data_IF_897151829174
#
_entry.id   IF_897151829174
#
_cell.length_a   1.000
_cell.length_b   1.000
_cell.length_c   1.000
_cell.angle_alpha   90.00
_cell.angle_beta   90.00
_cell.angle_gamma   90.00
#
_symmetry.space_group_name_H-M   'P 1'
#
loop_
_entity.id
_entity.type
_entity.pdbx_description
1 polymer ?
#
# COMPACT_ATOMS: atom_id res chain seq x y z
N UNK A 1 2.46 8.19 15.17
CA UNK A 1 4.23 7.31 14.74
C UNK A 1 4.89 8.45 13.91
N UNK A 2 6.23 8.44 14.15
CA UNK A 2 7.16 9.35 13.29
C UNK A 2 8.47 9.05 13.20
N UNK A 3 8.47 8.37 12.03
CA UNK A 3 9.88 8.37 10.97
C UNK A 3 10.52 9.14 10.25
N UNK A 4 12.22 9.63 10.27
CA UNK A 4 12.83 10.20 9.35
C UNK A 4 13.24 9.44 8.50
N UNK A 5 13.61 9.68 7.63
CA UNK A 5 14.63 8.59 6.60
C UNK A 5 14.77 7.80 6.95
N UNK A 6 13.72 6.64 6.86
CA UNK A 6 13.59 5.24 6.89
C UNK A 6 14.04 4.81 5.34
N UNK A 7 15.13 3.69 5.56
CA UNK A 7 15.36 2.62 4.87
C UNK A 7 14.81 1.76 4.49
N UNK A 8 14.24 1.40 2.95
CA UNK A 8 14.52 -0.03 2.94
C UNK A 8 15.35 -1.22 3.70
N UNK A 9 14.54 -1.62 4.23
CA UNK A 9 15.88 -3.33 5.22
C UNK A 9 16.59 -4.55 4.06
N UNK A 10 16.13 -3.92 3.04
CA UNK A 10 16.53 -5.51 1.67
C UNK A 10 17.32 -4.47 0.51
N UNK A 11 17.36 -3.43 0.71
CA UNK A 11 18.10 -2.29 -0.38
C UNK A 11 19.23 -2.37 0.15
N UNK A 12 20.43 -2.88 -0.33
CA UNK A 12 22.09 -2.51 -0.52
C UNK A 12 22.09 -1.02 -0.56
N UNK A 13 22.56 -1.27 0.40
CA UNK A 13 23.45 0.80 0.49
C UNK A 13 24.57 1.16 -0.90
N UNK A 14 25.30 0.05 -1.24
CA UNK A 14 26.52 -0.51 -1.52
C UNK A 14 25.81 -0.15 -3.00
N UNK A 15 25.28 -0.74 -3.48
CA UNK A 15 24.14 -0.99 -4.87
C UNK A 15 23.92 0.23 -4.90
N UNK A 16 23.97 1.43 -4.37
CA UNK A 16 23.07 2.65 -4.98
C UNK A 16 21.57 2.49 -5.02
N UNK A 17 21.14 3.71 -4.90
CA UNK A 17 18.96 3.84 -5.16
C UNK A 17 18.22 3.64 -3.71
N UNK A 18 18.60 3.67 -3.05
CA UNK A 18 17.97 3.57 -1.92
C UNK A 18 16.73 5.00 -1.58
N UNK A 19 16.31 4.99 -1.40
CA UNK A 19 15.24 6.23 -1.33
C UNK A 19 14.52 6.29 0.27
N UNK A 20 15.43 7.18 0.83
CA UNK A 20 14.29 7.54 2.18
C UNK A 20 13.29 8.25 2.19
N UNK A 21 12.73 7.86 3.12
CA UNK A 21 10.94 8.10 2.90
C UNK A 21 10.70 8.52 4.74
N UNK A 22 10.18 9.66 4.88
CA UNK A 22 9.72 9.84 6.29
C UNK A 22 8.43 9.89 6.54
N UNK A 23 7.50 9.31 7.57
CA UNK A 23 6.77 8.76 7.63
C UNK A 23 5.90 9.72 9.63
N UNK A 24 5.27 10.17 8.89
CA UNK A 24 4.30 11.27 9.79
C UNK A 24 2.96 10.54 9.85
N UNK A 25 2.72 9.75 11.12
CA UNK A 25 1.44 9.31 11.11
C UNK A 25 0.70 9.34 12.17
N UNK A 26 -0.54 10.11 11.66
CA UNK A 26 -1.31 10.14 13.16
C UNK A 26 -2.88 9.76 12.89
N UNK A 27 -2.73 8.86 11.70
CA UNK A 27 -4.16 8.58 11.43
C UNK A 27 -3.48 7.57 10.22
N UNK A 28 -4.49 6.74 9.65
CA UNK A 28 -4.50 5.84 8.50
C UNK A 28 -4.03 6.52 7.21
N UNK A 29 -3.07 6.05 6.87
CA UNK A 29 -2.99 5.96 5.30
C UNK A 29 -3.63 5.77 4.70
N UNK A 30 -4.43 6.52 3.34
CA UNK A 30 -4.94 5.82 1.99
C UNK A 30 -3.38 5.75 1.40
N UNK A 31 -2.87 5.09 0.23
CA UNK A 31 -1.84 4.96 -0.27
C UNK A 31 -2.20 4.84 -1.67
N UNK A 32 -1.88 5.13 -2.19
CA UNK A 32 -2.08 4.82 -4.42
C UNK A 32 -0.27 4.96 -4.44
N UNK A 33 -0.37 4.93 -5.98
CA UNK A 33 0.89 4.74 -6.39
C UNK A 33 0.99 3.92 -8.02
N UNK A 34 1.84 4.45 -9.33
CA UNK A 34 2.03 3.41 -10.09
C UNK A 34 2.95 2.40 -9.64
N UNK A 35 2.38 1.20 -10.54
CA UNK A 35 2.69 0.00 -10.51
C UNK A 35 4.46 0.20 -10.50
N UNK A 36 5.13 -0.84 -9.34
CA UNK A 36 6.72 -0.42 -9.28
C UNK A 36 6.91 0.53 -8.43
N UNK A 37 6.21 1.29 -7.86
CA UNK A 37 6.36 2.60 -6.67
C UNK A 37 6.95 2.57 -5.67
N UNK A 38 7.53 1.11 -5.07
CA UNK A 38 7.52 0.88 -3.60
C UNK A 38 6.90 0.94 -2.55
N UNK A 39 5.45 0.80 -2.84
CA UNK A 39 4.67 0.96 -2.13
C UNK A 39 4.87 -0.80 -1.00
N UNK A 40 4.79 -1.90 -1.38
CA UNK A 40 5.08 -3.32 -0.62
C UNK A 40 6.42 -2.91 0.06
N UNK A 41 7.56 -2.39 -0.67
CA UNK A 41 8.30 -2.09 0.37
C UNK A 41 8.66 -1.22 1.28
N UNK A 42 7.42 -0.08 1.38
CA UNK A 42 7.03 0.85 2.09
C UNK A 42 6.55 0.16 3.49
N UNK A 43 5.54 -0.30 3.13
CA UNK A 43 4.91 -1.17 3.91
C UNK A 43 5.57 -2.44 4.89
N UNK A 44 6.33 -2.73 3.97
CA UNK A 44 7.15 -3.93 5.12
C UNK A 44 8.24 -3.47 5.58
N UNK A 45 8.77 -2.00 5.40
CA UNK A 45 10.07 -1.28 5.80
C UNK A 45 8.77 -0.77 7.54
N UNK A 46 7.47 -0.37 7.44
CA UNK A 46 7.25 0.00 8.07
C UNK A 46 6.98 -0.68 9.50
N UNK A 47 6.70 -1.97 8.72
CA UNK A 47 6.61 -3.39 9.75
C UNK A 47 7.74 -3.98 10.21
N UNK A 48 8.40 -3.72 10.05
CA UNK A 48 10.13 -4.01 10.20
C UNK A 48 10.56 -3.05 11.65
N UNK A 49 10.31 -1.56 11.15
CA UNK A 49 10.59 -0.90 11.81
C UNK A 49 9.90 -0.78 13.06
N UNK A 50 8.56 -0.64 13.03
CA UNK A 50 7.49 -0.65 14.03
C UNK A 50 8.09 -2.08 14.93
N UNK A 51 7.96 -3.51 14.50
CA UNK A 51 8.82 -5.05 15.03
C UNK A 51 9.36 -4.20 16.18
N UNK A 52 10.89 -3.80 15.18
CA UNK A 52 12.11 -3.76 15.86
C UNK A 52 12.15 -2.35 17.20
N UNK A 53 11.43 -1.50 16.48
CA UNK A 53 11.24 -0.56 18.07
C UNK A 53 10.54 -1.10 19.00
N UNK A 54 9.77 -1.51 18.91
CA UNK A 54 8.87 -2.42 20.39
C UNK A 54 9.46 -3.42 20.79
N UNK A 55 10.84 -4.28 19.95
CA UNK A 55 11.62 -5.22 20.78
C UNK A 55 12.62 -3.85 21.25
N UNK A 56 12.86 -2.88 21.32
CA UNK A 56 13.99 -2.14 21.66
C UNK A 56 15.28 -2.15 20.75
N UNK A 57 14.77 -2.35 19.43
CA UNK A 57 15.89 -2.73 18.79
C UNK A 57 16.28 -1.16 18.00
N UNK A 58 17.29 -1.26 17.32
CA UNK A 58 17.34 -0.27 16.42
C UNK A 58 16.82 -0.26 15.13
N UNK A 59 16.40 0.60 14.84
CA UNK A 59 15.55 0.86 13.20
C UNK A 59 16.37 1.23 12.20
N UNK A 60 16.19 0.98 11.17
CA UNK A 60 17.32 2.08 10.12
C UNK A 60 16.42 3.00 9.43
N UNK A 61 16.86 4.06 10.17
CA UNK A 61 16.08 5.04 10.17
C UNK A 61 17.27 6.63 10.59
N UNK A 62 17.06 7.43 10.72
CA UNK A 62 17.75 8.54 11.00
C UNK A 62 17.46 9.04 12.21
N UNK A 63 15.75 9.52 12.57
CA UNK A 63 15.23 8.90 14.05
C UNK A 63 14.22 8.12 13.90
N UNK A 64 13.64 8.01 15.06
CA UNK A 64 12.19 6.99 14.97
C UNK A 64 11.77 7.31 16.14
N UNK A 65 10.12 7.50 16.57
CA UNK A 65 9.26 7.61 17.61
C UNK A 65 8.16 6.66 16.72
N UNK A 66 7.85 5.29 17.85
CA UNK A 66 7.33 4.64 17.57
C UNK A 66 6.18 4.13 18.85
N UNK A 67 5.07 4.50 18.69
CA UNK A 67 3.97 3.98 19.95
C UNK A 67 4.44 2.27 20.43
N UNK A 68 3.97 1.94 21.27
CA UNK A 68 3.79 0.70 21.89
C UNK A 68 2.49 0.08 20.96
N UNK A 69 2.74 -0.47 20.37
CA UNK A 69 1.61 -0.97 19.80
C UNK A 69 0.79 -2.28 20.18
N UNK A 70 -0.77 -2.68 20.62
CA UNK A 70 -0.82 -4.19 20.81
C UNK A 70 -1.08 -5.11 19.93
N UNK A 71 -0.80 -4.72 18.52
CA UNK A 71 -0.89 -5.54 17.61
C UNK A 71 -0.05 -4.96 16.31
N UNK A 72 0.43 -5.88 15.29
CA UNK A 72 1.24 -5.12 14.42
C UNK A 72 0.27 -6.59 13.08
N UNK A 73 -0.03 -5.55 12.31
CA UNK A 73 -1.10 -6.34 11.21
C UNK A 73 -0.59 -6.01 10.17
N UNK A 74 -0.36 -7.70 8.98
CA UNK A 74 0.62 -7.08 7.58
C UNK A 74 -0.49 -7.97 7.06
N UNK A 75 -1.62 -7.33 6.05
CA UNK A 75 -2.05 -8.42 4.73
C UNK A 75 -1.59 -7.87 3.76
N UNK A 76 -0.91 -8.98 2.99
CA UNK A 76 -0.63 -8.98 1.85
C UNK A 76 -1.28 -10.18 0.81
N UNK A 77 -1.11 -9.76 -0.53
CA UNK A 77 -1.69 -10.85 -1.41
C UNK A 77 -1.84 -12.24 -1.30
N UNK A 78 -3.29 -12.68 -0.96
CA UNK A 78 -3.73 -13.78 -0.54
C UNK A 78 -3.63 -14.64 -2.39
N UNK A 79 -3.57 -16.28 -1.77
CA UNK A 79 -3.65 -17.30 -2.72
C UNK A 79 -4.46 -18.25 -2.89
N UNK A 80 -5.00 -19.09 -3.01
CA UNK A 80 -5.86 -20.25 -3.26
C UNK A 80 -5.37 -21.42 -2.66
N UNK A 81 -6.72 -21.74 -1.58
CA UNK A 81 -6.02 -22.58 -1.07
C UNK A 81 -6.61 -24.07 -1.07
N UNK A 82 -5.99 -24.75 -2.63
CA UNK A 82 -7.00 -25.82 -2.83
C UNK A 82 -7.26 -27.03 -2.10
N UNK A 83 -5.95 -27.15 -0.79
CA UNK A 83 -6.77 -28.19 0.25
C UNK A 83 -8.02 -27.48 1.20
N UNK A 84 -8.38 -26.24 1.35
CA UNK A 84 -9.11 -26.02 2.08
C UNK A 84 -10.52 -26.01 1.51
N UNK A 85 -10.62 -26.00 0.37
CA UNK A 85 -11.34 -26.07 -1.13
C UNK A 85 -11.60 -24.52 -1.17
N UNK A 86 -10.85 -23.41 -0.50
CA UNK A 86 -11.08 -21.85 -1.01
C UNK A 86 -10.72 -21.06 -2.15
N UNK A 87 -11.35 -19.96 -2.36
CA UNK A 87 -10.56 -19.11 -3.38
C UNK A 87 -9.70 -17.80 -2.90
N UNK A 88 -9.02 -17.36 -3.47
CA UNK A 88 -8.25 -16.80 -2.76
C UNK A 88 -8.93 -15.16 -2.49
N UNK A 89 -9.80 -15.16 -3.23
CA UNK A 89 -11.04 -14.16 -2.57
C UNK A 89 -11.89 -13.97 -1.23
N UNK A 90 -11.70 -16.27 -0.86
CA UNK A 90 -12.54 -16.22 0.41
C UNK A 90 -11.17 -16.26 1.61
N UNK A 91 -10.06 -16.27 1.04
CA UNK A 91 -9.06 -16.37 1.92
C UNK A 91 -8.79 -15.31 2.38
N UNK A 92 -9.07 -13.90 1.63
CA UNK A 92 -8.39 -12.72 1.57
C UNK A 92 -9.58 -12.21 2.56
N UNK A 93 -11.03 -12.93 2.79
CA UNK A 93 -11.86 -11.68 2.68
C UNK A 93 -12.06 -12.56 4.66
N UNK A 94 -11.60 -13.69 4.63
CA UNK A 94 -11.25 -14.36 6.52
C UNK A 94 -9.95 -13.75 6.41
N UNK A 95 -8.97 -13.17 6.06
CA UNK A 95 -7.99 -12.62 6.73
C UNK A 95 -8.75 -11.30 7.31
N UNK A 96 -9.14 -10.27 6.83
CA UNK A 96 -9.31 -9.15 6.57
C UNK A 96 -10.56 -8.73 8.05
N UNK A 97 -11.51 -10.02 7.70
CA UNK A 97 -12.44 -10.07 9.02
C UNK A 97 -11.61 -10.15 10.33
N UNK A 98 -10.64 -11.05 10.01
CA UNK A 98 -9.86 -11.20 11.36
C UNK A 98 -8.60 -10.00 11.43
N UNK A 99 -8.41 -9.15 10.87
CA UNK A 99 -7.68 -8.03 11.25
C UNK A 99 -8.76 -7.05 11.89
N UNK A 100 -9.95 -6.68 10.97
CA UNK A 100 -11.11 -5.59 11.45
C UNK A 100 -11.61 -6.04 12.87
N UNK A 101 -11.43 -7.52 13.17
CA UNK A 101 -12.40 -7.53 14.51
C UNK A 101 -11.00 -7.82 15.53
N UNK A 102 -9.66 -7.16 15.34
CA UNK A 102 -8.89 -7.59 16.22
C UNK A 102 -7.84 -6.24 16.50
N UNK A 103 -8.49 -5.22 15.49
CA UNK A 103 -7.92 -4.36 15.50
C UNK A 103 -8.72 -3.30 16.43
N UNK A 104 -7.46 -2.10 17.25
CA UNK A 104 -8.05 -1.50 18.01
C UNK A 104 -7.14 0.16 18.02
N UNK A 105 -7.67 0.98 18.44
CA UNK A 105 -6.70 2.67 18.66
C UNK A 105 -5.10 1.92 18.79
N UNK A 106 -4.41 1.39 19.29
CA UNK A 106 -2.93 1.08 19.39
C UNK A 106 -3.24 -0.22 18.31
N UNK A 107 -3.80 -0.24 17.40
CA UNK A 107 -3.02 -1.23 16.15
C UNK A 107 -2.15 -0.73 15.41
N UNK A 108 -1.47 -1.03 14.46
CA UNK A 108 -0.81 -0.73 13.34
C UNK A 108 -1.18 -2.15 12.13
N UNK A 109 -1.95 -1.22 11.23
CA UNK A 109 -3.00 -1.97 10.45
C UNK A 109 -1.68 -1.69 8.90
N UNK A 110 -1.06 -2.85 8.07
CA UNK A 110 -0.57 -2.57 6.92
C UNK A 110 -1.61 -3.43 5.76
N UNK A 111 -1.60 -3.13 4.64
CA UNK A 111 -2.61 -3.87 3.73
C UNK A 111 -2.31 -3.44 2.69
N UNK A 112 -1.87 -4.28 1.45
CA UNK A 112 -1.24 -4.42 0.91
C UNK A 112 -2.32 -4.80 -0.23
N UNK A 113 -2.87 -3.75 -1.25
CA UNK A 113 -3.86 -4.56 -2.15
C UNK A 113 -5.47 -5.19 -1.14
N UNK A 114 -6.13 -4.97 -1.76
CA UNK A 114 -7.57 -5.63 -1.05
C UNK A 114 -8.35 -5.83 -2.74
N UNK A 115 -9.18 -6.54 -2.46
CA UNK A 115 -10.23 -7.24 -3.03
C UNK A 115 -9.99 -6.97 -4.73
N UNK A 116 -8.79 -7.92 -5.02
CA UNK A 116 -8.44 -7.91 -6.18
C UNK A 116 -8.77 -9.28 -7.26
N UNK A 117 -9.48 -10.15 -6.11
CA UNK A 117 -10.22 -11.83 -6.95
C UNK A 117 -11.76 -11.44 -6.98
N UNK A 118 -12.58 -10.24 -7.40
CA UNK A 118 -13.49 -10.23 -7.34
C UNK A 118 -14.32 -9.14 -8.50
N UNK A 119 -15.12 -8.80 -8.74
CA UNK A 119 -15.50 -7.91 -10.03
C UNK A 119 -15.07 -6.05 -9.10
N UNK A 120 -14.43 -5.11 -9.77
CA UNK A 120 -13.84 -4.27 -9.65
C UNK A 120 -15.50 -3.17 -8.82
N UNK A 121 -16.15 -3.13 -9.39
CA UNK A 121 -17.06 -2.25 -8.60
C UNK A 121 -17.20 -2.68 -6.91
N UNK A 122 -17.59 -4.08 -6.97
CA UNK A 122 -18.10 -4.35 -5.77
C UNK A 122 -16.76 -4.53 -5.24
N UNK A 123 -15.35 -4.57 -5.51
CA UNK A 123 -13.89 -4.63 -4.88
C UNK A 123 -14.15 -3.20 -3.89
N UNK A 124 -14.24 -2.57 -4.65
CA UNK A 124 -13.85 -1.03 -4.26
C UNK A 124 -15.09 -0.37 -3.43
N UNK A 125 -16.05 -1.00 -3.13
CA UNK A 125 -17.58 -0.70 -2.21
C UNK A 125 -16.98 -1.94 -0.88
N UNK A 126 -16.66 -2.90 -0.90
CA UNK A 126 -15.70 -3.62 0.18
C UNK A 126 -14.76 -3.12 0.66
N UNK A 127 -13.94 -2.61 0.17
CA UNK A 127 -12.44 -1.83 0.27
C UNK A 127 -12.77 -0.66 0.86
N UNK A 128 -13.62 0.17 0.38
CA UNK A 128 -14.49 1.38 0.94
C UNK A 128 -15.16 1.18 2.49
N UNK A 129 -15.52 0.18 2.77
CA UNK A 129 -16.29 -0.09 3.43
C UNK A 129 -15.19 -0.17 4.64
N UNK A 130 -13.51 -0.80 4.58
CA UNK A 130 -13.21 -1.81 5.60
C UNK A 130 -12.32 -0.34 5.52
N UNK A 131 -12.14 0.97 5.05
CA UNK A 131 -11.39 1.73 5.25
C UNK A 131 -11.81 2.66 5.77
N UNK A 132 -13.46 2.81 6.11
CA UNK A 132 -14.48 3.72 7.04
C UNK A 132 -13.99 2.97 7.94
N UNK A 133 -14.25 1.87 8.42
CA UNK A 133 -14.34 0.65 9.59
C UNK A 133 -12.73 1.15 10.35
N UNK A 134 -11.83 1.05 9.47
CA UNK A 134 -10.71 1.09 10.17
C UNK A 134 -10.41 2.58 10.50
N UNK A 135 -10.13 3.69 10.13
CA UNK A 135 -10.81 4.94 9.81
C UNK A 135 -11.93 5.51 11.31
N UNK A 136 -12.75 4.32 11.71
CA UNK A 136 -13.80 5.25 12.43
C UNK A 136 -13.17 4.31 13.86
N UNK A 137 -12.21 3.37 13.87
CA UNK A 137 -11.49 2.61 15.14
C UNK A 137 -10.50 3.63 15.45
N UNK A 138 -9.68 3.82 14.49
CA UNK A 138 -8.71 5.59 14.53
C UNK A 138 -7.61 4.52 14.87
N UNK A 139 -6.84 3.19 14.39
CA UNK A 139 -6.21 2.49 14.25
C UNK A 139 -5.00 3.43 13.22
N UNK A 140 -3.53 3.42 13.82
CA UNK A 140 -2.59 3.69 12.82
C UNK A 140 -2.54 2.68 11.50
N UNK A 141 -1.91 3.36 10.42
CA UNK A 141 -1.95 2.15 9.03
C UNK A 141 -1.61 2.84 7.55
N UNK A 142 -1.80 1.93 7.00
CA UNK A 142 -1.53 2.49 5.35
C UNK A 142 -2.18 0.62 5.04
N UNK A 143 -3.53 1.79 3.92
CA UNK A 143 -4.14 0.79 3.18
C UNK A 143 -3.71 1.25 1.85
N UNK A 144 -3.01 0.43 1.25
CA UNK A 144 -2.55 0.70 -0.10
C UNK A 144 -3.70 -0.46 -1.34
N UNK A 145 -4.37 0.80 -2.07
CA UNK A 145 -5.32 0.67 -3.48
C UNK A 145 -4.67 0.61 -4.96
N UNK A 146 -5.19 -0.41 -5.49
CA UNK A 146 -5.42 0.31 -7.27
C UNK A 146 -6.84 0.46 -7.64
N UNK A 147 -7.98 0.48 -7.00
CA UNK A 147 -9.18 0.90 -7.23
C UNK A 147 -9.37 1.91 -6.95
N UNK A 148 -8.88 3.41 -7.72
CA UNK A 148 -8.64 4.32 -8.09
C UNK A 148 -10.58 4.97 -7.78
N UNK A 149 -11.35 4.48 -8.74
CA UNK A 149 -12.96 4.80 -7.92
C UNK A 149 -13.15 4.77 -6.43
N UNK A 150 -12.56 4.56 -5.40
CA UNK A 150 -12.56 4.55 -4.27
C UNK A 150 -12.72 5.97 -3.77
N UNK A 151 -11.89 6.82 -4.38
CA UNK A 151 -12.11 8.27 -4.29
C UNK A 151 -13.84 8.75 -4.77
N UNK A 152 -14.12 8.40 -5.79
CA UNK A 152 -15.24 8.60 -5.65
C UNK A 152 -17.00 7.98 -5.42
N UNK A 153 -16.54 7.33 -4.18
CA UNK A 153 -17.46 6.73 -3.24
C UNK A 153 -17.85 7.85 -2.23
N UNK A 154 -18.99 7.83 -1.49
CA UNK A 154 -19.58 8.48 -0.92
C UNK A 154 -18.61 8.35 0.53
N UNK A 155 -17.25 7.60 0.77
CA UNK A 155 -17.19 7.65 2.18
C UNK A 155 -16.82 8.56 3.17
N UNK A 156 -17.74 8.20 4.66
CA UNK A 156 -17.70 9.04 5.79
C UNK A 156 -16.26 8.36 6.45
N UNK A 157 -15.20 9.15 6.30
CA UNK A 157 -13.88 9.09 6.76
C UNK A 157 -13.81 10.44 7.05
N UNK A 158 -13.14 10.17 8.40
CA UNK A 158 -13.00 11.61 9.03
C UNK A 158 -11.51 11.67 9.25
N UNK A 159 -10.71 11.30 9.61
CA UNK A 159 -9.17 11.64 10.04
C UNK A 159 -8.19 10.55 8.70
N UNK A 160 -8.51 9.58 7.68
CA UNK A 160 -7.66 8.97 6.94
C UNK A 160 -7.26 9.86 5.98
N UNK A 161 -6.47 10.56 5.97
CA UNK A 161 -4.92 11.19 4.89
C UNK A 161 -4.79 10.20 3.35
N UNK A 162 -4.59 10.56 2.65
CA UNK A 162 -4.16 10.16 1.27
C UNK A 162 -2.96 10.52 1.29
N UNK A 163 -2.20 9.60 0.33
CA UNK A 163 -1.02 9.71 0.10
C UNK A 163 -0.23 9.02 -1.25
N UNK A 164 0.93 8.93 -1.66
CA UNK A 164 1.23 8.40 -2.77
C UNK A 164 2.60 8.38 -2.44
N UNK A 165 2.85 7.29 -3.86
CA UNK A 165 4.27 7.06 -3.93
C UNK A 165 4.54 7.60 -5.44
N UNK A 166 5.28 8.94 -5.65
CA UNK A 166 5.48 9.73 -6.52
C UNK A 166 5.77 9.26 -7.70
N UNK A 167 5.47 9.41 -8.66
CA UNK A 167 5.49 9.72 -10.08
C UNK A 167 6.96 11.12 -10.77
N UNK A 168 7.84 10.91 -11.69
CA UNK A 168 8.00 11.60 -12.68
C UNK A 168 8.46 11.81 -13.75
N UNK A 169 7.82 12.20 -14.78
CA UNK A 169 8.08 12.74 -15.70
C UNK A 169 9.25 12.63 -16.40
N UNK A 170 10.23 11.99 -17.12
CA UNK A 170 11.72 11.98 -17.97
C UNK A 170 11.32 12.01 -19.01
N UNK A 171 11.61 12.22 -20.25
CA UNK A 171 11.70 12.20 -21.82
C UNK A 171 10.16 11.71 -21.82
N UNK A 172 9.53 12.04 -21.34
CA UNK A 172 7.93 11.73 -22.01
C UNK A 172 7.38 9.98 -21.53
N UNK A 173 8.33 9.77 -20.15
CA UNK A 173 8.12 8.03 -19.43
C UNK A 173 7.98 8.94 -17.93
N UNK A 174 6.72 8.53 -17.67
CA UNK A 174 6.63 8.21 -16.26
C UNK A 174 7.87 7.47 -15.63
N UNK A 175 8.54 7.76 -14.48
CA UNK A 175 9.28 6.92 -13.60
C UNK A 175 8.95 6.50 -12.18
N UNK A 176 8.80 6.44 -11.26
CA UNK A 176 8.44 6.07 -9.83
C UNK A 176 9.94 6.50 -8.92
N UNK A 177 9.31 7.11 -8.58
CA UNK A 177 10.60 8.24 -7.32
C UNK A 177 10.58 7.29 -5.85
N UNK A 178 9.53 6.31 -5.18
CA UNK A 178 10.07 5.48 -4.70
C UNK A 178 9.47 6.59 -3.40
N UNK A 179 8.95 8.01 -3.64
CA UNK A 179 9.30 8.72 -2.37
C UNK A 179 7.42 8.88 -1.61
N UNK A 180 7.24 8.93 -1.03
CA UNK A 180 5.97 9.23 -0.47
C UNK A 180 5.57 10.41 -0.62
N UNK A 181 4.80 10.52 -0.88
CA UNK A 181 4.08 12.52 -1.04
C UNK A 181 2.63 12.78 -0.36
N UNK A 182 2.36 13.99 -0.13
CA UNK A 182 1.22 14.06 0.69
C UNK A 182 -0.16 14.39 -0.92
N UNK A 183 0.12 13.40 -1.90
CA UNK A 183 -0.82 13.31 -2.80
C UNK A 183 -1.88 12.21 -3.06
N UNK A 184 -2.45 12.34 -4.17
CA UNK A 184 -3.18 10.88 -5.24
C UNK A 184 -2.54 11.14 -6.52
N UNK A 185 -1.51 9.49 -6.67
CA UNK A 185 -1.71 9.07 -7.55
C UNK A 185 -2.51 8.36 -8.10
N UNK A 186 -3.10 8.34 -9.71
CA UNK A 186 -3.75 7.84 -10.53
C UNK A 186 -3.29 7.65 -11.79
N UNK A 187 -1.86 7.86 -11.65
CA UNK A 187 -1.14 7.75 -12.81
C UNK A 187 -0.81 5.81 -12.73
N UNK A 188 -0.92 5.16 -14.25
CA UNK A 188 -0.94 4.02 -14.76
C UNK A 188 0.27 4.24 -15.21
N UNK A 189 1.50 3.34 -14.85
CA UNK A 189 2.48 3.06 -15.98
C UNK A 189 2.49 1.46 -16.26
N UNK A 190 1.65 0.97 -16.09
CA UNK A 190 0.87 -0.06 -16.87
C UNK A 190 1.59 -0.47 -18.15
N UNK A 191 1.10 0.54 -19.20
CA UNK A 191 1.61 0.66 -20.69
C UNK A 191 3.00 0.66 -20.52
N UNK A 192 3.52 1.70 -19.97
CA UNK A 192 5.54 1.29 -19.76
C UNK A 192 6.11 0.50 -19.42
N UNK A 193 5.53 -0.14 -18.82
CA UNK A 193 5.76 -1.37 -18.35
C UNK A 193 5.83 -2.97 -19.21
N UNK A 194 4.87 -2.72 -20.25
CA UNK A 194 4.67 -3.68 -21.00
C UNK A 194 4.73 -3.64 -22.00
N UNK A 195 5.90 -2.10 -22.41
CA UNK A 195 6.73 -1.94 -23.42
C UNK A 195 8.12 -2.33 -23.15
N UNK A 196 8.43 -2.27 -21.63
CA UNK A 196 9.33 -2.83 -21.24
C UNK A 196 10.41 -4.13 -21.27
N UNK A 197 9.12 -5.20 -20.83
CA UNK A 197 8.71 -6.31 -21.06
C UNK A 197 8.66 -7.41 -22.36
N UNK A 198 9.08 -6.29 -23.48
CA UNK A 198 8.91 -6.52 -24.98
C UNK A 198 7.55 -7.31 -25.28
N UNK A 199 6.66 -7.31 -24.78
CA UNK A 199 5.19 -7.05 -25.80
C UNK A 199 5.28 -6.63 -26.82
N UNK A 200 4.37 -7.14 -28.04
CA UNK A 200 4.97 -6.67 -29.17
C UNK A 200 4.46 -5.38 -29.60
N UNK A 201 4.96 -4.83 -30.48
CA UNK A 201 4.49 -3.16 -30.26
C UNK A 201 2.61 -3.37 -31.02
N UNK A 202 2.72 -4.16 -32.66
CA UNK A 202 1.59 -4.61 -32.61
C UNK A 202 0.44 -4.76 -32.52
N UNK A 203 0.49 -4.88 -30.84
CA UNK A 203 -1.27 -4.40 -30.25
C UNK A 203 -0.93 -3.28 -29.24
N UNK A 204 -0.37 -2.30 -29.60
CA UNK A 204 -0.52 -1.11 -29.16
C UNK A 204 -1.73 0.04 -29.58
N UNK A 205 -1.16 0.13 -30.87
CA UNK A 205 -2.72 0.81 -31.58
C UNK A 205 -4.16 0.22 -30.81
N UNK A 206 -4.26 -0.91 -30.95
CA UNK A 206 -5.95 -1.57 -30.21
C UNK A 206 -6.09 -0.95 -28.66
N UNK A 207 -4.79 -1.39 -27.92
CA UNK A 207 -4.67 -0.44 -26.42
C UNK A 207 -4.80 0.71 -26.20
N UNK A 208 -4.73 1.74 -26.81
CA UNK A 208 -4.70 3.61 -26.81
C UNK A 208 -6.22 3.21 -27.62
N UNK A 209 -6.80 2.37 -28.35
CA UNK A 209 -8.34 2.16 -28.92
C UNK A 209 -9.18 2.04 -27.78
N UNK A 210 -8.79 0.66 -26.65
CA UNK A 210 -9.84 0.77 -25.63
C UNK A 210 -9.54 1.26 -24.41
N UNK A 211 -8.53 2.33 -23.89
CA UNK A 211 -8.49 3.24 -23.26
C UNK A 211 -9.48 4.33 -23.57
#
# INVERSE_FOLDING_TARGET
MKIVGLLPYWINMAEGGAVHNTIDMQSLFLLTGANGGGKSSLLRSICAAALLGICGLTVRAESALIPYFDSIMLHTKSYDSPADHKSSFQVEMSELRSIITRTTQRSLVLVDEICRGTEAAKGTCIAGSIIETLDSIGCLGIVFTYLHEIFTLPLNIKNTVHKAMGTTCIDGQTKPTWKLTDSICTESIAFETSKREGIAEEIYPNYIKLL
#
